data_IF_118681922834
#
_entry.id   IF_118681922834
#
_cell.length_a   1.000
_cell.length_b   1.000
_cell.length_c   1.000
_cell.angle_alpha   90.00
_cell.angle_beta   90.00
_cell.angle_gamma   90.00
#
_symmetry.space_group_name_H-M   'P 1'
#
loop_
_entity.id
_entity.type
_entity.pdbx_description
1 polymer ?
#
# COMPACT_ATOMS: atom_id res chain seq x y z
N UNK A 1 13.07 17.20 -5.95
CA UNK A 1 12.41 15.86 -6.07
C UNK A 1 13.27 14.25 -6.01
N UNK A 2 14.19 14.55 -7.38
CA UNK A 2 14.55 13.23 -8.28
C UNK A 2 15.21 12.69 -6.64
N UNK A 3 15.78 13.29 -6.33
CA UNK A 3 16.60 13.19 -4.76
C UNK A 3 16.52 12.46 -3.98
N UNK A 4 14.77 13.04 -3.16
CA UNK A 4 14.53 13.26 -2.15
C UNK A 4 13.21 12.39 -2.31
N UNK A 5 12.67 11.34 -3.50
CA UNK A 5 11.54 11.04 -3.76
C UNK A 5 11.81 9.65 -4.66
N UNK A 6 12.27 10.08 -6.28
CA UNK A 6 12.51 8.92 -7.21
C UNK A 6 13.53 8.00 -7.02
N UNK A 7 14.77 8.62 -6.78
CA UNK A 7 15.79 7.45 -6.17
C UNK A 7 15.37 7.04 -4.71
N UNK A 8 15.28 7.13 -3.80
CA UNK A 8 14.75 6.76 -2.25
C UNK A 8 13.89 5.81 -2.80
N UNK A 9 12.52 6.04 -3.51
CA UNK A 9 12.09 4.76 -3.77
C UNK A 9 12.14 4.10 -4.29
N UNK A 10 12.92 4.27 -4.96
CA UNK A 10 13.47 2.89 -6.12
C UNK A 10 15.03 2.23 -5.17
N UNK A 11 15.84 2.76 -4.34
CA UNK A 11 16.23 2.44 -2.87
C UNK A 11 15.60 1.22 -2.24
N UNK A 12 14.00 1.80 -2.11
CA UNK A 12 13.37 1.42 -1.34
C UNK A 12 12.95 -0.25 -1.46
N UNK A 13 12.57 -0.23 -2.59
CA UNK A 13 11.86 -1.57 -3.31
C UNK A 13 13.30 -2.65 -4.08
N UNK A 14 14.58 -1.59 -4.11
CA UNK A 14 15.52 -2.70 -4.04
C UNK A 14 16.02 -3.49 -2.91
N UNK A 15 16.19 -2.25 -1.54
CA UNK A 15 15.92 -2.84 -0.41
C UNK A 15 15.30 -4.05 0.06
N UNK A 16 13.77 -4.12 -0.23
CA UNK A 16 12.96 -5.18 0.25
C UNK A 16 13.17 -6.33 -0.42
N UNK A 17 13.70 -6.35 -1.65
CA UNK A 17 13.94 -7.88 -2.42
C UNK A 17 15.32 -8.07 -1.79
N UNK A 18 16.23 -7.21 -1.19
CA UNK A 18 16.99 -7.75 -0.61
C UNK A 18 16.93 -7.97 0.95
N UNK A 19 15.68 -8.04 1.39
CA UNK A 19 14.90 -8.29 2.82
C UNK A 19 15.55 -7.60 3.80
N UNK A 20 15.87 -6.72 3.21
CA UNK A 20 16.44 -4.99 3.85
C UNK A 20 15.32 -4.24 4.45
N UNK A 21 14.60 -4.84 5.32
CA UNK A 21 13.03 -3.60 5.59
C UNK A 21 13.31 -2.67 6.20
N UNK A 22 14.32 -2.26 7.03
CA UNK A 22 14.29 -1.46 8.55
C UNK A 22 15.14 -0.63 6.81
N UNK A 23 15.94 -0.77 6.33
CA UNK A 23 16.65 0.37 5.35
C UNK A 23 15.71 0.89 4.85
N UNK A 24 14.86 -0.28 3.72
CA UNK A 24 13.37 0.32 3.10
C UNK A 24 12.93 1.77 3.51
N UNK A 25 12.57 1.19 4.61
CA UNK A 25 11.66 2.30 5.46
C UNK A 25 12.40 3.85 5.24
N UNK A 26 13.86 3.45 6.28
CA UNK A 26 14.57 4.47 6.52
C UNK A 26 14.70 5.37 4.95
N UNK A 27 15.13 4.86 3.71
CA UNK A 27 15.73 5.65 3.00
C UNK A 27 14.16 6.79 2.60
N UNK A 28 12.97 6.35 2.49
CA UNK A 28 12.08 6.77 2.49
C UNK A 28 11.70 8.07 3.25
N UNK A 29 12.41 8.14 4.28
CA UNK A 29 12.32 9.31 5.08
C UNK A 29 12.11 10.97 4.67
N UNK A 30 12.74 10.79 3.62
CA UNK A 30 13.54 11.84 3.06
C UNK A 30 12.34 12.24 1.99
N UNK A 31 11.40 11.04 1.66
CA UNK A 31 10.46 11.31 1.05
C UNK A 31 8.76 12.10 1.47
N UNK A 32 8.87 12.02 2.67
CA UNK A 32 7.83 12.74 3.64
C UNK A 32 7.29 14.14 3.36
N UNK A 33 7.74 14.95 3.49
CA UNK A 33 7.61 16.30 2.54
C UNK A 33 6.69 16.46 1.43
N UNK A 34 7.00 15.48 0.60
CA UNK A 34 6.48 15.16 -0.85
C UNK A 34 5.07 14.13 -0.89
N UNK A 35 4.74 13.06 0.37
CA UNK A 35 3.88 12.62 0.68
C UNK A 35 2.34 13.10 0.44
N UNK A 36 1.20 12.36 -0.54
CA UNK A 36 0.45 13.50 -0.93
C UNK A 36 0.12 14.98 -1.34
N UNK A 37 1.48 15.56 -1.97
CA UNK A 37 1.19 15.95 -3.30
C UNK A 37 0.54 15.96 -4.54
N UNK A 38 0.32 17.45 -5.39
CA UNK A 38 0.04 16.70 -6.09
C UNK A 38 0.49 17.75 -7.39
N UNK A 39 1.46 17.19 -8.54
CA UNK A 39 2.18 17.30 -9.44
C UNK A 39 3.48 17.37 -9.87
N UNK A 40 4.22 17.55 -10.70
CA UNK A 40 5.04 16.76 -11.69
C UNK A 40 6.31 16.48 -10.39
N UNK A 41 6.07 17.36 -9.27
CA UNK A 41 7.42 17.25 -8.05
C UNK A 41 6.76 16.30 -6.65
N UNK A 42 5.77 15.76 -6.90
CA UNK A 42 5.23 14.87 -6.02
C UNK A 42 5.51 13.68 -6.30
N UNK A 43 5.36 13.01 -5.82
CA UNK A 43 5.02 11.21 -5.36
C UNK A 43 3.69 10.91 -5.40
N UNK A 44 2.76 11.51 -4.67
CA UNK A 44 1.15 11.53 -4.79
C UNK A 44 0.83 9.93 -3.74
N UNK A 45 0.83 8.88 -4.08
CA UNK A 45 0.77 7.38 -3.02
C UNK A 45 2.03 6.95 -2.85
N UNK A 46 3.06 6.76 -4.26
CA UNK A 46 3.89 5.71 -3.24
C UNK A 46 4.63 5.80 -2.71
N UNK A 47 4.85 7.12 -2.24
CA UNK A 47 6.04 6.85 -0.83
C UNK A 47 5.45 6.02 0.87
N UNK A 48 4.14 6.58 0.48
CA UNK A 48 2.92 5.68 1.76
C UNK A 48 3.31 4.20 0.96
N UNK A 49 2.98 4.16 0.02
CA UNK A 49 2.43 2.47 -0.29
C UNK A 49 3.18 1.62 -0.34
N UNK A 50 4.66 1.98 -1.07
CA UNK A 50 5.92 1.61 -0.77
C UNK A 50 6.76 1.56 0.81
N UNK A 51 6.21 2.46 1.69
CA UNK A 51 6.72 2.04 2.97
C UNK A 51 5.40 0.73 3.76
N UNK A 52 4.46 1.13 3.55
CA UNK A 52 3.53 0.11 3.45
C UNK A 52 3.35 -1.94 3.23
N UNK A 53 3.90 -1.79 2.27
CA UNK A 53 4.62 -2.60 1.77
C UNK A 53 5.69 -3.58 2.09
N UNK A 54 6.46 -2.53 2.76
CA UNK A 54 7.87 -2.60 3.44
C UNK A 54 7.51 -3.45 4.94
N UNK A 55 6.09 -2.60 5.93
CA UNK A 55 5.68 -2.72 6.79
C UNK A 55 5.32 -4.41 7.00
N UNK A 56 4.70 -4.41 5.58
CA UNK A 56 3.40 -5.71 5.42
C UNK A 56 4.65 -6.83 5.53
N UNK A 57 5.66 -6.76 4.70
CA UNK A 57 6.54 -7.53 4.50
C UNK A 57 7.91 -7.86 5.96
N UNK A 58 7.44 -7.14 6.74
CA UNK A 58 8.58 -7.03 8.35
C UNK A 58 7.10 -7.92 9.15
N UNK A 59 6.07 -7.92 8.90
CA UNK A 59 5.01 -8.50 9.49
C UNK A 59 4.46 -7.42 10.55
N UNK A 60 4.65 -6.27 10.31
CA UNK A 60 4.51 -4.89 11.10
C UNK A 60 3.06 -4.27 10.71
N UNK A 61 1.87 -5.03 11.04
CA UNK A 61 0.70 -4.71 10.67
C UNK A 61 -0.06 -3.47 11.03
N UNK A 62 -0.03 -3.27 12.30
CA UNK A 62 -0.15 -2.11 12.62
C UNK A 62 0.50 -0.93 11.63
N UNK A 63 1.69 -0.86 11.81
CA UNK A 63 2.25 0.15 10.60
C UNK A 63 1.89 0.32 9.31
N UNK A 64 1.67 -1.08 8.94
CA UNK A 64 1.29 -0.35 7.21
C UNK A 64 0.00 -0.52 7.24
N UNK A 65 -1.16 -0.86 8.29
CA UNK A 65 -2.57 -0.60 8.24
C UNK A 65 -2.14 1.16 7.81
N UNK A 66 -1.33 1.62 9.10
CA UNK A 66 -1.51 3.13 9.20
C UNK A 66 -1.61 3.42 7.53
N UNK A 67 -0.28 3.25 6.86
CA UNK A 67 0.20 3.94 5.48
C UNK A 67 -0.61 3.71 4.62
N UNK A 68 -1.66 2.48 4.47
CA UNK A 68 -2.55 2.08 4.07
C UNK A 68 -3.75 3.67 4.25
N UNK A 69 -4.19 3.42 5.52
CA UNK A 69 -5.18 4.36 6.00
C UNK A 69 -4.82 5.68 5.49
N UNK A 70 -3.98 6.58 4.97
CA UNK A 70 -3.72 7.52 5.44
C UNK A 70 -3.67 7.68 3.78
N UNK A 71 -3.36 6.41 2.51
CA UNK A 71 -3.69 6.96 1.19
C UNK A 71 -5.31 7.01 0.93
N UNK A 72 -6.00 6.16 2.00
CA UNK A 72 -7.57 5.76 1.61
C UNK A 72 -8.03 7.21 1.92
N UNK A 73 -7.49 7.55 3.25
CA UNK A 73 -8.76 9.08 3.69
C UNK A 73 -8.08 10.15 2.67
N UNK A 74 -7.22 10.06 1.95
CA UNK A 74 -6.67 11.10 1.24
C UNK A 74 -7.08 11.03 -0.50
N UNK A 75 -8.45 10.53 -1.09
CA UNK A 75 -8.30 9.83 -2.08
C UNK A 75 -8.58 11.29 -3.26
N UNK A 76 -8.57 12.44 -2.41
CA UNK A 76 -8.16 13.82 -3.62
C UNK A 76 -7.23 13.99 -3.92
N UNK A 77 -6.09 13.15 -3.89
CA UNK A 77 -4.90 13.93 -4.42
C UNK A 77 -4.57 13.21 -5.70
N UNK A 78 -5.29 12.09 -6.06
CA UNK A 78 -5.24 11.53 -7.10
C UNK A 78 -5.65 9.77 -6.97
N UNK A 79 -7.52 10.70 -7.47
CA UNK A 79 -8.60 9.90 -7.37
C UNK A 79 -8.21 8.79 -8.40
N UNK A 80 -8.04 8.84 -9.62
CA UNK A 80 -7.53 7.99 -10.19
C UNK A 80 -6.71 6.62 -10.69
N UNK A 81 -5.53 7.05 -9.30
CA UNK A 81 -4.39 6.22 -9.44
C UNK A 81 -4.86 4.76 -8.84
N UNK A 82 -4.18 3.65 -9.39
CA UNK A 82 -4.49 2.47 -9.16
C UNK A 82 -3.93 2.01 -7.57
N UNK A 83 -3.02 2.73 -6.90
CA UNK A 83 -2.70 2.80 -6.06
C UNK A 83 -3.61 2.52 -4.66
N UNK A 84 -4.42 3.57 -5.28
CA UNK A 84 -5.54 4.03 -4.11
C UNK A 84 -6.88 2.77 -3.88
N UNK A 85 -6.88 1.74 -5.01
CA UNK A 85 -7.59 0.81 -4.92
C UNK A 85 -6.75 -0.30 -4.34
N UNK A 86 -5.74 -0.62 -4.81
CA UNK A 86 -4.68 -1.14 -4.21
C UNK A 86 -4.01 -1.34 -2.75
N UNK A 87 -4.41 -0.40 -2.22
CA UNK A 87 -4.15 0.14 -0.72
C UNK A 87 -5.67 -0.65 0.03
N UNK A 88 -6.55 -0.45 -0.07
CA UNK A 88 -7.35 -1.35 0.45
C UNK A 88 -6.85 -3.21 0.44
N UNK A 89 -6.51 -3.41 -0.74
CA UNK A 89 -5.83 -4.87 -0.06
C UNK A 89 -4.27 -4.98 0.36
N UNK A 90 -3.61 -4.03 0.10
CA UNK A 90 -2.88 -3.92 1.32
C UNK A 90 -2.80 -3.83 3.13
N UNK A 91 -4.30 -3.52 3.21
CA UNK A 91 -5.12 -2.66 4.30
C UNK A 91 -5.46 -3.92 5.26
N UNK A 92 -6.24 -4.72 4.18
CA UNK A 92 -6.90 -5.87 4.00
C UNK A 92 -5.78 -7.14 4.88
N UNK A 93 -4.84 -7.37 4.21
CA UNK A 93 -3.34 -8.14 4.67
C UNK A 93 -3.04 -7.44 6.02
N UNK A 94 -2.89 -5.84 6.52
CA UNK A 94 -2.13 -5.47 7.59
C UNK A 94 -3.20 -5.94 8.46
N UNK A 95 -4.80 -6.23 8.20
CA UNK A 95 -5.52 -6.06 9.61
C UNK A 95 -5.32 -7.76 9.76
N UNK A 96 -4.86 -8.40 8.24
CA UNK A 96 -5.36 -9.82 9.05
C UNK A 96 -3.60 -10.27 9.79
N UNK A 97 -3.07 -9.64 8.92
CA UNK A 97 -1.46 -9.89 10.35
C UNK A 97 -1.52 -9.39 12.05
N UNK A 98 -2.86 -8.43 11.93
CA UNK A 98 -3.26 -8.41 13.60
C UNK A 98 -4.18 -9.76 14.06
N UNK A 99 -4.81 -10.14 13.26
CA UNK A 99 -5.72 -11.34 13.13
C UNK A 99 -7.57 -10.26 13.27
N UNK A 100 -7.57 -9.34 12.71
CA UNK A 100 -8.71 -8.39 12.84
C UNK A 100 -9.31 -8.87 11.53
N UNK A 101 -10.11 -10.24 11.65
CA UNK A 101 -10.76 -10.83 10.45
C UNK A 101 -11.90 -9.77 9.62
N UNK A 102 -12.67 -9.67 10.91
CA UNK A 102 -13.47 -8.80 10.73
C UNK A 102 -13.41 -7.36 9.79
N UNK A 103 -12.21 -6.18 10.20
CA UNK A 103 -11.80 -5.46 9.73
C UNK A 103 -10.62 -5.95 8.26
N UNK A 104 -10.54 -7.09 8.25
CA UNK A 104 -9.40 -7.54 6.63
C UNK A 104 -10.61 -7.95 5.56
N UNK A 105 -11.80 -8.38 6.35
CA UNK A 105 -13.01 -8.79 5.71
C UNK A 105 -13.55 -7.48 4.58
N UNK A 106 -13.65 -6.49 5.64
CA UNK A 106 -14.83 -5.33 5.28
C UNK A 106 -13.54 -4.93 3.72
N UNK A 107 -12.30 -4.36 4.42
CA UNK A 107 -11.09 -3.75 3.78
C UNK A 107 -11.19 -4.58 1.82
N UNK A 108 -11.28 -6.03 1.86
CA UNK A 108 -11.29 -6.87 0.59
C UNK A 108 -12.32 -6.63 -0.01
N UNK A 109 -14.29 -6.23 0.85
CA UNK A 109 -14.80 -6.55 0.13
C UNK A 109 -15.31 -4.82 -0.94
N UNK A 110 -14.30 -3.59 0.10
CA UNK A 110 -14.05 -2.34 -0.55
C UNK A 110 -13.66 -2.47 -1.83
N UNK A 111 -12.55 -3.53 -1.51
CA UNK A 111 -11.67 -3.40 -3.08
C UNK A 111 -12.23 -4.13 -4.07
N UNK A 112 -13.00 -5.21 -3.84
CA UNK A 112 -14.00 -5.84 -4.52
C UNK A 112 -15.05 -5.11 -5.47
N UNK A 113 -15.57 -3.68 -4.29
CA UNK A 113 -16.59 -3.19 -4.69
C UNK A 113 -16.29 -1.76 -6.00
N UNK A 114 -14.76 -1.31 -5.59
CA UNK A 114 -14.11 -0.87 -6.48
C UNK A 114 -13.72 -0.89 -8.20
N UNK A 115 -13.06 -2.59 -7.86
CA UNK A 115 -12.59 -3.20 -9.01
C UNK A 115 -13.69 -4.73 -9.40
N UNK A 116 -15.44 -3.97 -9.20
CA UNK A 116 -16.20 -5.19 -9.84
C UNK A 116 -15.75 -5.18 -11.30
N UNK A 117 -15.49 -4.55 -12.39
CA UNK A 117 -15.66 -4.46 -13.37
C UNK A 117 -14.37 -4.52 -14.45
N UNK A 118 -13.48 -4.85 -13.18
CA UNK A 118 -11.72 -4.52 -13.58
C UNK A 118 -11.78 -6.51 -14.37
N UNK A 119 -10.63 -6.50 -15.25
CA UNK A 119 -9.97 -7.61 -15.66
C UNK A 119 -9.93 -8.83 -14.98
N UNK A 120 -10.73 -9.64 -14.75
CA UNK A 120 -10.86 -10.82 -13.60
C UNK A 120 -9.36 -11.62 -13.49
N UNK A 121 -8.73 -11.37 -14.54
CA UNK A 121 -7.54 -12.19 -15.05
C UNK A 121 -6.11 -11.73 -13.68
N UNK A 122 -6.65 -10.72 -13.54
CA UNK A 122 -5.30 -9.73 -13.44
C UNK A 122 -4.28 -10.47 -11.78
N UNK A 123 -3.46 -11.03 -11.72
CA UNK A 123 -2.76 -11.78 -10.43
C UNK A 123 -3.52 -10.98 -9.13
N UNK A 124 -3.64 -9.88 -8.92
CA UNK A 124 -3.71 -9.00 -7.78
C UNK A 124 -4.90 -9.40 -6.78
N UNK A 125 -6.32 -9.47 -8.19
CA UNK A 125 -7.27 -9.59 -7.71
C UNK A 125 -7.86 -11.21 -7.87
N UNK A 126 -7.22 -11.71 -8.20
CA UNK A 126 -7.21 -13.60 -8.06
C UNK A 126 -6.38 -13.66 -6.65
N UNK A 127 -5.11 -13.25 -5.86
CA UNK A 127 -4.72 -13.43 -4.72
C UNK A 127 -5.95 -12.44 -3.45
N UNK A 128 -6.76 -11.71 -3.89
CA UNK A 128 -7.20 -10.94 -3.01
C UNK A 128 -8.69 -11.70 -2.48
N UNK A 129 -9.51 -12.43 -3.28
CA UNK A 129 -10.63 -13.59 -3.63
C UNK A 129 -10.02 -14.70 -2.60
N UNK A 130 -8.67 -14.99 -2.96
CA UNK A 130 -8.35 -16.25 -2.45
C UNK A 130 -7.96 -16.00 -1.12
N UNK A 131 -7.15 -15.26 -0.46
CA UNK A 131 -6.93 -14.24 0.66
C UNK A 131 -8.60 -13.95 1.42
N UNK A 132 -9.47 -13.18 0.65
CA UNK A 132 -10.46 -13.41 1.66
C UNK A 132 -11.26 -14.15 2.25
N UNK A 133 -11.58 -15.29 1.02
CA UNK A 133 -11.87 -16.87 1.66
C UNK A 133 -11.38 -17.29 2.76
N UNK A 134 -10.32 -17.24 3.22
CA UNK A 134 -8.99 -18.05 4.06
C UNK A 134 -9.96 -17.44 5.77
N UNK A 135 -10.44 -15.97 5.47
CA UNK A 135 -10.86 -15.22 6.46
C UNK A 135 -12.52 -15.63 7.07
N UNK A 136 -13.16 -16.70 6.62
CA UNK A 136 -14.27 -17.33 6.96
C UNK A 136 -14.16 -18.44 8.49
#
# INVERSE_FOLDING_TARGET
TLNSVWIPISQAISDMRRNSLAKAVEVLESARPYELGMGPDSCSYWANYIRGEAYLKAHEGQKAASEYQRILDNRGVDPANPIYALSRVGLARAYSLQGDNTKARTAYQDFFATWKDADPDVPVFKQAKAEYAKLQ
#
